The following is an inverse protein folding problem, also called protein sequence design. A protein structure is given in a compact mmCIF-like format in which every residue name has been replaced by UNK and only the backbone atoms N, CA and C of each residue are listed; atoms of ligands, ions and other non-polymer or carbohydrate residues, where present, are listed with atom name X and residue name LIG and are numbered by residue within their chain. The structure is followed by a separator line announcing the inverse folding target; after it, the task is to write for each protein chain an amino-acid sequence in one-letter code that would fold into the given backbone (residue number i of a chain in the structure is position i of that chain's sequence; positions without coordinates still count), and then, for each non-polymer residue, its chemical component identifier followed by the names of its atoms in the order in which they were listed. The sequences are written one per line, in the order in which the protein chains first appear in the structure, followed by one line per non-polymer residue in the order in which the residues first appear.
data_IF_685696154356
#
_entry.id   IF_685696154356
#
_cell.length_a   1.000
_cell.length_b   1.000
_cell.length_c   1.000
_cell.angle_alpha   90.00
_cell.angle_beta   90.00
_cell.angle_gamma   90.00
#
_symmetry.space_group_name_H-M   'P 1'
#
loop_
_entity.id
_entity.type
_entity.pdbx_description
1 polymer ?
#
# COMPACT_ATOMS: atom_id res chain seq x y z
N UNK A 1 3.53 33.37 8.13
CA UNK A 1 2.45 32.81 6.74
C UNK A 1 2.74 32.72 5.76
N UNK A 2 3.73 32.31 5.01
CA UNK A 2 4.10 31.72 4.05
C UNK A 2 3.62 30.06 3.49
N UNK A 3 3.62 29.25 4.66
CA UNK A 3 3.23 27.74 4.80
C UNK A 3 1.87 27.37 4.30
N UNK A 4 0.76 28.25 5.24
CA UNK A 4 -0.79 28.14 4.76
C UNK A 4 -1.01 28.23 2.92
N UNK A 5 -0.65 29.26 2.25
CA UNK A 5 -0.62 29.65 0.76
C UNK A 5 -0.46 28.39 0.09
N UNK A 6 0.90 27.81 0.22
CA UNK A 6 1.49 26.92 -0.30
C UNK A 6 0.32 25.43 -0.32
N UNK A 7 -0.27 25.36 1.05
CA UNK A 7 -0.87 23.85 1.64
C UNK A 7 -2.14 24.32 0.03
N UNK A 8 -2.90 25.27 0.31
CA UNK A 8 -4.17 25.89 -0.30
C UNK A 8 -3.64 25.54 -2.04
N UNK A 9 -2.71 26.43 -2.53
CA UNK A 9 -2.20 26.43 -3.88
C UNK A 9 -1.74 25.19 -4.53
N UNK A 10 -1.39 23.99 -3.68
CA UNK A 10 -0.73 22.83 -4.02
C UNK A 10 -2.22 21.96 -4.10
N UNK A 11 -3.39 21.97 -3.67
CA UNK A 11 -3.83 21.15 -3.64
C UNK A 11 -5.43 21.92 -4.77
N UNK A 12 -5.05 23.22 -4.45
CA UNK A 12 -6.23 23.39 -5.70
C UNK A 12 -5.44 23.26 -7.13
N UNK A 13 -4.11 23.80 -7.45
CA UNK A 13 -3.68 23.38 -8.72
C UNK A 13 -3.66 21.82 -8.95
N UNK A 14 -3.19 21.11 -7.95
CA UNK A 14 -3.00 19.36 -7.89
C UNK A 14 -4.11 18.86 -8.23
N UNK A 15 -5.34 18.84 -7.73
CA UNK A 15 -7.06 18.44 -8.08
C UNK A 15 -7.53 19.15 -9.44
N UNK A 16 -7.25 20.67 -9.37
CA UNK A 16 -7.64 21.25 -10.62
C UNK A 16 -7.33 20.51 -11.97
N UNK A 17 -5.66 20.34 -11.90
CA UNK A 17 -5.05 19.68 -13.17
C UNK A 17 -5.11 18.35 -13.61
N UNK A 18 -5.33 17.98 -11.87
CA UNK A 18 -5.90 16.19 -12.17
C UNK A 18 -7.16 16.15 -12.91
N UNK A 19 -8.28 17.05 -12.39
CA UNK A 19 -10.14 16.79 -12.84
C UNK A 19 -9.70 17.23 -14.55
N UNK A 20 -8.89 18.17 -15.03
CA UNK A 20 -8.38 18.50 -15.94
C UNK A 20 -8.32 18.01 -17.06
N UNK A 21 -6.87 16.99 -16.31
CA UNK A 21 -6.28 16.24 -17.24
C UNK A 21 -7.03 14.55 -17.26
N UNK A 22 -7.81 14.29 -16.24
CA UNK A 22 -8.26 13.02 -16.55
C UNK A 22 -9.73 12.88 -16.81
N UNK A 23 -10.91 14.32 -17.34
CA UNK A 23 -11.46 14.09 -18.07
C UNK A 23 -10.62 14.16 -19.57
N UNK A 24 -9.31 14.61 -19.66
CA UNK A 24 -9.11 14.72 -21.21
C UNK A 24 -8.65 13.11 -21.35
N UNK A 25 -7.87 12.32 -20.13
CA UNK A 25 -7.82 10.96 -20.22
C UNK A 25 -9.46 9.95 -20.52
N UNK A 26 -10.07 10.29 -20.12
CA UNK A 26 -11.26 9.55 -20.06
C UNK A 26 -11.87 9.81 -21.56
N UNK A 27 -11.90 11.19 -21.63
CA UNK A 27 -12.59 11.43 -23.43
C UNK A 27 -11.87 11.14 -24.57
N UNK A 28 -10.20 10.80 -24.34
CA UNK A 28 -9.31 9.64 -25.07
C UNK A 28 -9.42 8.38 -25.07
N UNK A 29 -10.85 7.88 -24.23
CA UNK A 29 -10.91 6.35 -23.98
C UNK A 29 -9.49 6.04 -23.12
N UNK A 30 -8.80 6.37 -22.39
CA UNK A 30 -7.51 6.00 -21.33
C UNK A 30 -8.35 6.15 -19.82
N UNK A 31 -7.61 5.58 -19.35
CA UNK A 31 -8.21 5.63 -17.79
C UNK A 31 -7.57 6.50 -16.87
N UNK A 32 -8.74 7.62 -16.41
CA UNK A 32 -8.49 8.98 -15.80
C UNK A 32 -7.22 8.77 -14.90
N UNK A 33 -6.35 8.02 -14.79
CA UNK A 33 -5.60 7.71 -13.57
C UNK A 33 -4.20 8.59 -13.89
N UNK A 34 -4.41 8.00 -15.40
CA UNK A 34 -3.29 8.65 -16.87
C UNK A 34 -3.23 10.60 -16.14
N UNK A 35 -4.22 10.50 -16.56
CA UNK A 35 -4.57 11.54 -16.32
C UNK A 35 -3.72 12.59 -15.31
N UNK A 36 -4.13 11.77 -14.23
CA UNK A 36 -3.07 12.30 -12.57
C UNK A 36 -2.39 12.32 -12.62
N UNK A 37 -1.96 11.12 -13.24
CA UNK A 37 0.34 10.55 -13.09
C UNK A 37 0.61 11.84 -13.75
N UNK A 38 0.14 12.46 -15.32
CA UNK A 38 0.50 13.43 -16.14
C UNK A 38 0.20 15.07 -15.15
N UNK A 39 -1.00 15.08 -14.38
CA UNK A 39 -0.97 16.52 -13.47
C UNK A 39 0.12 16.69 -12.62
N UNK A 40 0.62 15.31 -11.98
CA UNK A 40 1.48 15.17 -10.85
C UNK A 40 3.22 15.33 -11.48
N UNK A 41 3.05 14.99 -12.48
CA UNK A 41 4.27 14.90 -13.29
C UNK A 41 4.36 16.79 -13.77
N UNK A 42 3.52 16.83 -14.21
CA UNK A 42 3.50 18.68 -14.59
C UNK A 42 3.38 19.93 -13.22
N UNK A 43 3.48 19.37 -11.97
CA UNK A 43 3.55 20.42 -11.21
C UNK A 43 4.88 19.66 -10.00
N UNK A 44 5.39 18.79 -10.60
CA UNK A 44 6.31 18.13 -10.22
C UNK A 44 7.94 18.79 -9.93
N UNK A 45 8.44 18.59 -8.94
CA UNK A 45 10.01 19.66 -8.99
C UNK A 45 10.75 18.92 -10.31
N UNK A 46 10.61 18.71 -11.05
CA UNK A 46 11.81 18.58 -12.24
C UNK A 46 11.10 19.20 -13.38
N UNK A 47 9.37 19.71 -13.12
CA UNK A 47 9.09 20.13 -14.59
C UNK A 47 9.16 21.98 -13.88
N UNK A 48 9.85 22.92 -15.40
CA UNK A 48 9.62 23.89 -14.75
C UNK A 48 8.20 24.63 -15.13
N UNK A 49 7.77 25.64 -14.05
CA UNK A 49 6.55 26.47 -13.53
C UNK A 49 6.43 26.12 -12.54
N UNK A 50 4.93 26.50 -12.20
CA UNK A 50 4.81 25.80 -10.75
C UNK A 50 4.92 24.74 -9.96
N UNK A 51 5.64 24.48 -9.05
CA UNK A 51 5.96 22.83 -8.14
C UNK A 51 5.34 22.99 -7.28
N UNK A 52 4.21 21.89 -6.36
CA UNK A 52 4.04 21.63 -5.82
C UNK A 52 5.07 21.11 -4.34
N UNK A 53 4.40 21.67 -3.20
CA UNK A 53 5.00 21.05 -2.12
C UNK A 53 5.36 19.71 -2.23
N UNK A 54 6.00 18.94 -1.91
CA UNK A 54 6.61 17.68 -2.47
C UNK A 54 6.08 16.91 -0.95
N UNK A 55 6.79 17.65 0.46
CA UNK A 55 6.29 17.30 1.44
C UNK A 55 4.70 17.31 1.73
N UNK A 56 3.81 18.21 1.43
CA UNK A 56 2.98 18.44 1.75
C UNK A 56 1.86 17.02 0.43
N UNK A 57 1.92 17.29 -0.56
CA UNK A 57 1.68 16.04 -1.55
C UNK A 57 1.77 14.66 -0.62
N UNK A 58 2.83 14.49 -0.48
CA UNK A 58 3.12 13.05 -0.11
C UNK A 58 2.22 12.81 0.94
N UNK A 59 1.95 13.40 2.09
CA UNK A 59 0.94 13.86 3.54
C UNK A 59 -0.46 13.70 2.86
N UNK A 60 -0.74 14.07 1.94
CA UNK A 60 -2.10 13.79 1.12
C UNK A 60 -2.42 12.65 0.52
N UNK A 61 -1.11 12.19 -0.07
CA UNK A 61 -1.30 11.03 -0.32
C UNK A 61 -1.37 9.65 0.23
N UNK A 62 -0.98 9.85 1.51
CA UNK A 62 -1.05 9.03 2.30
C UNK A 62 -2.04 9.01 2.94
N UNK A 63 -2.90 9.89 3.25
CA UNK A 63 -4.27 9.77 4.02
C UNK A 63 -4.79 9.68 2.67
N UNK A 64 -4.76 9.76 1.49
CA UNK A 64 -5.70 9.27 0.71
C UNK A 64 -5.40 7.70 0.49
N UNK A 65 -4.59 7.33 0.65
CA UNK A 65 -4.31 5.88 0.68
C UNK A 65 -5.07 5.50 1.85
N UNK A 66 -4.66 5.74 3.13
CA UNK A 66 -5.91 5.35 4.49
C UNK A 66 -7.55 5.02 3.68
N UNK A 67 -7.86 6.20 3.72
CA UNK A 67 -9.28 6.42 2.65
C UNK A 67 -9.85 5.33 1.64
N UNK A 68 -8.97 4.89 1.26
CA UNK A 68 -8.85 3.85 0.03
C UNK A 68 -8.95 2.59 0.68
N UNK A 69 -8.00 1.95 1.44
CA UNK A 69 -7.46 0.89 2.08
C UNK A 69 -8.89 0.89 2.92
N UNK A 70 -9.66 1.89 3.80
CA UNK A 70 -10.65 2.25 4.50
C UNK A 70 -11.99 1.33 3.46
N UNK A 71 -11.95 2.04 2.68
CA UNK A 71 -13.30 1.79 1.74
C UNK A 71 -12.89 0.86 0.94
N UNK A 72 -11.87 -0.05 0.92
CA UNK A 72 -11.79 -1.51 0.58
C UNK A 72 -11.81 -2.48 1.15
N UNK A 73 -11.84 -2.35 2.60
CA UNK A 73 -11.87 -2.87 3.70
C UNK A 73 -13.81 -2.95 4.25
N UNK A 74 -14.22 -2.03 3.89
CA UNK A 74 -15.29 -2.24 3.91
C UNK A 74 -16.46 -2.60 2.68
N UNK A 75 -15.94 -3.23 1.68
CA UNK A 75 -16.41 -4.21 0.34
C UNK A 75 -15.96 -5.30 0.82
N UNK A 76 -14.74 -5.97 0.89
CA UNK A 76 -14.07 -6.67 1.15
C UNK A 76 -14.13 -7.76 2.44
N UNK A 77 -14.88 -9.04 2.55
CA UNK A 77 -15.25 -9.71 3.47
C UNK A 77 -14.28 -10.41 3.73
N UNK A 78 -13.47 -11.38 5.11
CA UNK A 78 -13.12 -12.22 5.25
C UNK A 78 -14.11 -13.66 4.50
N UNK A 79 -15.01 -13.69 4.56
CA UNK A 79 -15.85 -14.68 4.12
C UNK A 79 -15.70 -14.83 2.20
N UNK A 80 -15.68 -13.85 2.06
CA UNK A 80 -14.57 -13.77 0.23
C UNK A 80 -13.89 -14.21 -0.14
N UNK A 81 -12.51 -13.47 0.84
CA UNK A 81 -11.37 -14.37 0.70
C UNK A 81 -11.62 -16.12 0.93
N UNK A 82 -12.11 -16.62 1.69
CA UNK A 82 -12.20 -17.17 2.36
C UNK A 82 -12.71 -18.49 0.91
N UNK A 83 -13.57 -17.90 -0.18
CA UNK A 83 -14.59 -18.13 -1.04
C UNK A 83 -13.48 -18.40 -2.23
N UNK A 84 -12.18 -17.71 -2.79
CA UNK A 84 -11.52 -17.74 -3.28
C UNK A 84 -9.79 -18.53 -2.78
N UNK A 85 -9.93 -18.59 -1.56
CA UNK A 85 -8.19 -18.70 -1.27
C UNK A 85 -7.68 -19.85 -1.88
N UNK A 86 -7.94 -21.12 -2.26
CA UNK A 86 -7.95 -21.85 -3.26
C UNK A 86 -7.13 -21.31 -4.74
N UNK A 87 -7.23 -20.30 -5.02
CA UNK A 87 -6.80 -20.33 -6.13
C UNK A 87 -6.25 -18.48 -5.75
N UNK A 88 -6.50 -17.48 -4.95
CA UNK A 88 -5.99 -16.43 -4.61
C UNK A 88 -4.55 -16.37 -4.38
N UNK A 89 -4.57 -17.70 -3.10
CA UNK A 89 -3.16 -17.74 -2.54
C UNK A 89 -1.68 -18.39 -2.82
N UNK A 90 -2.20 -19.53 -4.01
CA UNK A 90 -1.17 -20.08 -4.90
C UNK A 90 -0.73 -18.92 -5.72
N UNK A 91 -1.70 -18.73 -6.56
CA UNK A 91 -1.58 -17.57 -7.41
C UNK A 91 -1.08 -16.43 -7.39
N UNK A 92 -0.79 -16.43 -6.09
CA UNK A 92 -0.04 -14.45 -5.16
C UNK A 92 1.15 -15.08 -5.39
N UNK A 93 1.40 -16.25 -4.12
CA UNK A 93 2.64 -16.86 -4.36
C UNK A 93 3.71 -17.17 -5.28
N UNK A 94 3.18 -17.37 -6.27
CA UNK A 94 3.35 -18.14 -7.31
C UNK A 94 4.19 -16.66 -8.54
N UNK A 95 2.93 -15.98 -9.01
CA UNK A 95 3.28 -14.65 -9.38
C UNK A 95 4.42 -13.94 -8.77
N UNK A 96 4.07 -13.72 -7.15
CA UNK A 96 5.43 -12.93 -6.21
C UNK A 96 6.76 -13.67 -6.37
N UNK A 97 6.64 -14.80 -6.43
CA UNK A 97 8.32 -15.67 -6.73
C UNK A 97 8.29 -15.50 -7.92
N UNK A 98 7.89 -15.89 -9.10
CA UNK A 98 8.35 -15.12 -10.40
C UNK A 98 8.73 -13.95 -10.58
N UNK A 99 8.28 -12.66 -9.93
CA UNK A 99 7.91 -11.53 -10.65
C UNK A 99 9.55 -11.09 -9.79
N UNK A 100 9.85 -11.88 -8.37
CA UNK A 100 10.80 -11.38 -7.28
C UNK A 100 11.89 -12.09 -8.53
N UNK A 101 12.29 -13.41 -8.78
CA UNK A 101 12.87 -13.63 -9.37
C UNK A 101 13.54 -13.13 -10.88
N UNK A 102 12.23 -12.82 -11.75
CA UNK A 102 13.04 -12.49 -12.87
C UNK A 102 13.85 -10.67 -12.69
N UNK A 103 12.75 -9.91 -11.79
CA UNK A 103 13.33 -8.40 -11.28
C UNK A 103 15.05 -8.73 -10.43
N UNK A 104 14.80 -9.94 -9.55
CA UNK A 104 16.39 -9.95 -9.43
C UNK A 104 17.41 -10.06 -10.31
N UNK A 105 17.16 -11.07 -11.11
CA UNK A 105 18.02 -11.46 -12.27
C UNK A 105 18.37 -10.49 -13.29
N UNK A 106 17.51 -9.26 -13.17
CA UNK A 106 17.84 -8.02 -14.20
C UNK A 106 18.46 -7.41 -13.46
N UNK A 107 18.43 -7.34 -11.96
CA UNK A 107 19.11 -6.02 -11.17
C UNK A 107 20.68 -6.87 -10.92
N UNK A 108 20.75 -8.14 -10.95
CA UNK A 108 22.31 -8.86 -11.06
C UNK A 108 22.32 -8.18 -12.03
N UNK A 109 21.87 -8.78 -13.49
CA UNK A 109 21.97 -8.11 -14.78
C UNK A 109 22.76 -6.91 -14.83
N UNK A 110 22.59 -5.81 -14.44
CA UNK A 110 22.98 -4.49 -14.08
C UNK A 110 23.99 -4.33 -13.14
N UNK A 111 24.45 -5.36 -12.37
CA UNK A 111 25.49 -5.32 -11.63
C UNK A 111 25.21 -5.09 -10.11
N UNK A 112 24.12 -4.74 -10.19
CA UNK A 112 23.53 -5.00 -8.43
C UNK A 112 23.67 -5.69 -7.23
N UNK A 113 24.64 -5.55 -6.23
CA UNK A 113 24.51 -6.93 -5.30
C UNK A 113 22.98 -8.21 -4.83
N UNK A 114 23.37 -9.15 -4.95
CA UNK A 114 22.86 -10.20 -4.77
C UNK A 114 21.01 -9.74 -4.18
N UNK A 115 21.67 -8.98 -2.48
CA UNK A 115 20.72 -8.74 -1.47
C UNK A 115 19.59 -7.76 -1.89
N UNK A 116 20.30 -6.53 -2.93
CA UNK A 116 20.13 -5.40 -2.87
C UNK A 116 18.67 -5.98 -4.59
N UNK A 117 19.27 -6.60 -4.84
CA UNK A 117 18.57 -7.22 -6.05
C UNK A 117 17.63 -8.27 -5.57
N UNK A 118 17.34 -9.35 -4.60
CA UNK A 118 16.32 -9.62 -4.34
C UNK A 118 14.99 -8.79 -3.58
N UNK A 119 15.79 -7.54 -2.77
CA UNK A 119 14.84 -6.59 -2.36
C UNK A 119 14.53 -5.91 -3.94
N UNK A 120 14.96 -5.13 -4.60
CA UNK A 120 14.40 -5.29 -5.99
C UNK A 120 13.56 -5.71 -6.91
N UNK A 121 13.84 -7.22 -6.28
CA UNK A 121 12.53 -8.16 -7.03
C UNK A 121 11.57 -8.35 -6.44
N UNK A 122 11.05 -8.73 -5.03
CA UNK A 122 10.57 -8.26 -3.64
C UNK A 122 9.55 -6.72 -4.46
N UNK A 123 9.75 -5.86 -4.53
CA UNK A 123 9.41 -4.47 -4.36
C UNK A 123 8.70 -4.78 -5.69
N UNK A 124 9.54 -5.63 -7.36
CA UNK A 124 8.76 -4.77 -8.20
C UNK A 124 7.84 -6.05 -8.35
N UNK A 125 7.65 -7.14 -7.47
CA UNK A 125 6.66 -8.45 -7.81
C UNK A 125 5.07 -7.94 -6.79
N UNK A 126 4.99 -6.54 -6.56
CA UNK A 126 3.90 -6.21 -6.00
C UNK A 126 3.13 -5.46 -7.08
N UNK A 127 1.38 -5.83 -7.04
CA UNK A 127 0.77 -5.28 -8.03
C UNK A 127 0.20 -3.80 -7.27
N UNK A 128 -0.08 -2.77 -8.02
CA UNK A 128 -1.09 -1.56 -7.11
C UNK A 128 -2.69 -1.95 -7.20
N UNK A 129 -2.77 -2.44 -5.76
CA UNK A 129 -4.05 -2.32 -5.51
C UNK A 129 -5.10 -1.48 -5.79
N UNK A 130 -4.87 -0.46 -6.02
CA UNK A 130 -5.49 0.92 -6.41
C UNK A 130 -5.55 0.71 -7.15
N UNK A 131 -5.10 0.98 -8.43
CA UNK A 131 -5.07 0.61 -10.23
C UNK A 131 -6.14 -0.57 -10.07
N UNK A 132 -5.99 -1.87 -10.02
CA UNK A 132 -6.57 -2.91 -10.38
C UNK A 132 -8.08 -3.02 -9.55
N UNK A 133 -8.01 -2.06 -8.38
CA UNK A 133 -9.78 -1.89 -8.01
C UNK A 133 -10.37 -1.02 -8.88
N UNK A 134 -9.84 0.17 -9.40
CA UNK A 134 -10.19 1.57 -10.07
C UNK A 134 -10.69 0.39 -11.70
N UNK A 135 -9.68 -0.34 -11.74
CA UNK A 135 -10.23 -0.72 -13.04
C UNK A 135 -11.61 -2.11 -13.07
N UNK A 136 -11.38 -2.82 -11.94
CA UNK A 136 -12.45 -3.38 -11.96
C UNK A 136 -13.77 -2.78 -11.86
N UNK A 137 -13.58 -1.27 -10.57
CA UNK A 137 -15.23 -0.97 -10.34
C UNK A 137 -15.64 0.35 -11.45
N UNK A 138 -14.87 0.65 -12.58
CA UNK A 138 -15.21 1.49 -13.77
C UNK A 138 -15.41 0.19 -14.73
N UNK A 139 -15.03 -1.09 -14.59
CA UNK A 139 -15.52 -2.12 -15.65
C UNK A 139 -17.19 -2.58 -14.90
N UNK A 140 -17.81 -2.40 -13.44
CA UNK A 140 -18.54 -3.06 -12.97
C UNK A 140 -18.28 -4.65 -12.56
N UNK A 141 -17.26 -5.17 -12.30
CA UNK A 141 -16.91 -6.50 -12.20
C UNK A 141 -16.35 -6.26 -10.89
N UNK A 142 -16.49 -5.67 -10.49
CA UNK A 142 -15.68 -6.06 -8.60
C UNK A 142 -16.12 -6.74 -7.89
N UNK A 143 -17.76 -7.14 -7.84
CA UNK A 143 -18.40 -8.16 -7.23
C UNK A 143 -18.72 -9.56 -8.47
N UNK A 144 -17.78 -9.59 -9.28
CA UNK A 144 -18.04 -10.71 -10.13
C UNK A 144 -17.28 -11.59 -9.56
N UNK A 145 -17.09 -12.65 -9.64
CA UNK A 145 -15.99 -14.20 -9.21
C UNK A 145 -14.99 -13.53 -9.46
N UNK A 146 -14.32 -13.20 -11.06
CA UNK A 146 -13.11 -13.18 -11.70
C UNK A 146 -12.43 -11.47 -10.41
N UNK A 147 -13.05 -10.74 -10.14
CA UNK A 147 -13.26 -9.52 -9.55
C UNK A 147 -13.07 -9.86 -8.06
N UNK A 148 -14.02 -10.25 -7.39
CA UNK A 148 -13.49 -11.18 -5.97
C UNK A 148 -11.99 -12.21 -5.86
N UNK A 149 -11.75 -13.06 -7.25
CA UNK A 149 -10.12 -13.85 -7.40
C UNK A 149 -9.29 -12.82 -7.42
N UNK A 150 -9.22 -11.66 -7.93
CA UNK A 150 -8.20 -10.49 -7.97
C UNK A 150 -8.09 -9.72 -6.78
N UNK A 151 -9.11 -9.38 -6.15
CA UNK A 151 -9.17 -8.92 -4.76
C UNK A 151 -8.56 -10.28 -3.98
N UNK A 152 -8.91 -10.92 -4.20
CA UNK A 152 -8.52 -11.53 -2.93
C UNK A 152 -6.98 -11.97 -3.03
N UNK A 153 -6.55 -11.77 -4.56
CA UNK A 153 -5.05 -12.03 -4.96
C UNK A 153 -4.26 -10.94 -4.28
N UNK A 154 -4.84 -9.49 -4.34
CA UNK A 154 -3.97 -8.29 -4.05
C UNK A 154 -4.28 -8.16 -2.41
N UNK A 155 -4.78 -8.94 -1.47
CA UNK A 155 -5.10 -9.26 -0.09
C UNK A 155 -4.05 -9.97 0.67
N UNK A 156 -3.50 -11.17 -0.47
CA UNK A 156 -2.07 -12.34 -0.16
C UNK A 156 -1.40 -11.35 -0.45
N UNK A 157 -0.94 -10.36 -1.18
CA UNK A 157 0.45 -9.51 -1.54
C UNK A 157 0.41 -8.96 -0.59
N UNK A 158 -0.68 -7.72 -0.63
CA UNK A 158 -0.55 -6.54 1.00
C UNK A 158 -0.10 -7.55 1.98
N UNK A 159 -0.55 -8.96 2.59
CA UNK A 159 -1.00 -9.14 3.67
C UNK A 159 0.99 -9.92 3.63
N UNK A 160 1.05 -10.60 2.71
CA UNK A 160 3.06 -11.15 2.71
C UNK A 160 3.82 -9.94 2.50
N UNK A 161 3.28 -8.75 1.94
CA UNK A 161 4.41 -7.37 1.92
C UNK A 161 4.70 -7.09 3.55
N UNK A 162 3.09 -6.89 4.59
CA UNK A 162 3.63 -6.55 5.22
C UNK A 162 4.46 -7.56 6.33
N UNK A 163 4.46 -8.47 6.13
CA UNK A 163 5.68 -9.46 6.56
C UNK A 163 6.79 -9.14 6.09
N UNK A 164 7.36 -9.10 4.66
CA UNK A 164 8.64 -8.89 4.30
C UNK A 164 8.99 -7.47 4.51
N UNK A 165 8.55 -6.50 5.01
CA UNK A 165 8.83 -5.10 5.14
C UNK A 165 8.81 -5.32 6.85
N UNK A 166 8.25 -6.34 7.68
CA UNK A 166 8.64 -6.16 9.12
C UNK A 166 9.91 -7.35 8.98
N UNK A 167 10.15 -7.97 8.43
CA UNK A 167 11.15 -8.41 8.27
C UNK A 167 12.61 -8.26 7.71
N UNK A 168 12.54 -7.32 6.55
CA UNK A 168 13.53 -6.74 5.84
C UNK A 168 14.62 -5.74 6.63
N UNK A 169 14.39 -4.88 7.75
CA UNK A 169 15.51 -3.91 8.49
C UNK A 169 15.98 -5.36 9.53
N UNK A 170 15.71 -6.71 10.13
CA UNK A 170 16.10 -7.62 10.72
C UNK A 170 17.33 -8.17 9.79
N UNK A 171 16.32 -8.57 8.27
CA UNK A 171 17.48 -9.63 7.19
C UNK A 171 18.40 -8.57 6.83
N UNK A 172 18.76 -6.96 6.63
CA UNK A 172 19.39 -6.18 6.51
C UNK A 172 20.74 -6.45 6.17
N UNK A 173 21.35 -7.60 7.55
CA UNK A 173 23.24 -7.51 7.51
C UNK A 173 23.07 -8.95 6.70
N UNK A 174 22.25 -9.76 6.36
CA UNK A 174 22.15 -11.13 5.93
C UNK A 174 22.06 -10.60 4.49
N UNK A 175 21.86 -9.36 4.18
CA UNK A 175 21.62 -8.82 2.44
C UNK A 175 22.71 -8.23 1.94
N UNK A 176 23.68 -7.70 3.05
CA UNK A 176 24.78 -7.05 2.84
C UNK A 176 24.63 -5.49 2.66
N UNK A 177 23.44 -5.19 3.55
CA UNK A 177 23.15 -4.24 4.02
C UNK A 177 23.94 -3.18 5.09
N UNK A 178 23.73 -2.28 5.48
CA UNK A 178 24.03 -1.88 6.90
C UNK A 178 23.40 -2.25 7.91
N UNK A 179 23.66 -2.65 8.70
CA UNK A 179 22.75 -3.09 10.14
C UNK A 179 21.97 -1.28 10.65
N UNK A 180 20.59 -2.00 11.29
CA UNK A 180 19.98 -0.61 11.42
C UNK A 180 20.62 -0.21 12.74
N UNK A 181 20.85 1.16 13.22
CA UNK A 181 21.73 1.94 14.11
C UNK A 181 20.81 1.42 15.68
N UNK A 182 19.80 0.48 15.38
CA UNK A 182 18.94 0.18 16.57
C UNK A 182 19.67 -1.60 16.91
N UNK A 183 20.18 -2.09 16.01
CA UNK A 183 21.07 -3.76 15.89
C UNK A 183 22.50 -3.19 16.71
N UNK A 184 22.64 -1.98 16.63
CA UNK A 184 24.56 -1.56 17.22
C UNK A 184 24.73 -1.89 18.42
N UNK A 185 23.75 -1.90 19.16
CA UNK A 185 23.95 -2.08 20.79
C UNK A 185 23.91 -3.44 21.02
N UNK A 186 23.89 -4.22 20.06
CA UNK A 186 24.26 -5.93 20.45
C UNK A 186 25.07 -6.57 19.22
N UNK A 187 27.04 -6.15 19.64
CA UNK A 187 27.63 -6.47 18.90
C UNK A 187 27.63 -8.04 18.01
N UNK A 188 27.27 -8.00 16.91
CA UNK A 188 28.04 -9.43 15.79
C UNK A 188 27.49 -10.60 16.25
N UNK A 189 26.57 -10.88 17.04
CA UNK A 189 26.55 -12.55 16.64
C UNK A 189 25.29 -12.60 16.18
N UNK A 190 25.36 -14.03 15.11
CA UNK A 190 24.46 -14.50 14.21
C UNK A 190 23.28 -15.23 15.49
N UNK A 191 23.73 -15.31 16.61
CA UNK A 191 22.53 -16.25 17.46
C UNK A 191 21.46 -14.26 17.72
N UNK A 192 22.15 -13.37 17.63
CA UNK A 192 20.91 -12.26 17.93
C UNK A 192 19.83 -12.16 16.93
N UNK A 193 19.92 -12.90 15.73
CA UNK A 193 19.13 -12.07 14.01
C UNK A 193 17.94 -13.25 14.77
N UNK A 194 18.11 -14.24 15.06
CA UNK A 194 16.98 -15.05 14.86
C UNK A 194 16.09 -14.83 16.61
N UNK A 195 16.32 -13.89 17.66
CA UNK A 195 16.27 -13.71 18.65
C UNK A 195 15.47 -12.23 18.32
N UNK A 196 16.25 -11.70 17.46
CA UNK A 196 15.21 -10.13 17.37
C UNK A 196 14.18 -10.46 15.78
N UNK A 197 14.17 -11.60 14.69
CA UNK A 197 13.42 -12.04 14.46
C UNK A 197 11.79 -12.65 14.95
N UNK A 198 12.23 -13.36 16.04
CA UNK A 198 11.36 -14.21 16.50
C UNK A 198 10.78 -13.31 17.87
N UNK A 199 11.25 -11.76 18.38
CA UNK A 199 10.48 -10.83 19.14
C UNK A 199 9.55 -10.16 18.04
N UNK A 200 10.36 -9.46 16.30
CA UNK A 200 9.73 -8.92 15.91
C UNK A 200 8.06 -10.02 15.42
N UNK A 201 8.55 -11.22 14.89
CA UNK A 201 7.48 -12.05 14.28
C UNK A 201 6.42 -11.72 15.68
N UNK A 202 6.86 -12.05 17.28
CA UNK A 202 5.63 -12.10 18.42
C UNK A 202 4.64 -10.83 18.24
N UNK A 203 5.51 -9.56 17.95
CA UNK A 203 4.71 -8.04 18.10
C UNK A 203 3.89 -8.43 17.33
N UNK A 204 4.17 -8.59 16.01
CA UNK A 204 3.34 -8.63 14.72
C UNK A 204 2.09 -9.71 15.39
N UNK A 205 2.65 -10.63 15.88
CA UNK A 205 1.41 -11.54 15.78
C UNK A 205 0.60 -11.01 16.92
N UNK A 206 1.51 -10.32 18.12
CA UNK A 206 0.27 -9.92 19.44
C UNK A 206 -0.09 -8.72 18.19
N UNK A 207 0.16 -7.79 17.75
CA UNK A 207 -0.85 -6.96 17.17
C UNK A 207 -2.23 -7.35 16.19
N UNK A 208 -1.77 -7.92 15.09
CA UNK A 208 -2.52 -8.88 14.88
C UNK A 208 -4.31 -9.60 15.76
N UNK A 209 -3.64 -10.34 16.78
CA UNK A 209 -4.68 -10.76 18.10
C UNK A 209 -5.11 -9.96 18.35
N UNK A 210 -4.59 -8.53 18.66
CA UNK A 210 -5.27 -7.45 19.41
C UNK A 210 -6.36 -6.68 18.84
N UNK A 211 -5.78 -6.37 17.17
CA UNK A 211 -6.95 -6.59 16.01
C UNK A 211 -8.22 -6.58 15.90
N UNK A 212 -8.02 -8.48 15.68
CA UNK A 212 -8.63 -9.32 15.73
C UNK A 212 -9.70 -9.33 16.85
N UNK A 213 -9.25 -9.12 18.14
CA UNK A 213 -9.82 -9.37 19.52
C UNK A 213 -10.74 -8.47 19.62
N UNK A 214 -9.95 -7.12 19.56
CA UNK A 214 -10.14 -5.66 20.01
C UNK A 214 -11.06 -4.96 19.04
N UNK A 215 -10.81 -4.92 17.86
CA UNK A 215 -11.34 -4.48 17.09
C UNK A 215 -12.61 -5.07 16.35
N UNK A 216 -12.72 -6.36 16.68
CA UNK A 216 -14.30 -7.02 16.08
C UNK A 216 -15.33 -6.87 17.44
N UNK A 217 -14.86 -6.45 18.37
CA UNK A 217 -15.24 -6.17 19.50
C UNK A 217 -16.33 -4.95 19.60
N UNK A 218 -14.51 -3.94 19.60
CA UNK A 218 -14.97 -2.60 19.79
C UNK A 218 -15.38 -1.49 18.80
N UNK A 219 -15.03 -1.94 17.66
CA UNK A 219 -15.71 -0.99 16.27
C UNK A 219 -17.10 -1.01 16.36
N UNK A 220 -17.70 -2.02 16.26
CA UNK A 220 -19.15 -2.26 15.91
C UNK A 220 -19.79 -1.75 17.18
N UNK A 221 -19.40 -1.70 18.37
CA UNK A 221 -20.24 -1.31 19.50
C UNK A 221 -20.07 0.52 19.65
N UNK A 222 -18.51 1.04 19.05
CA UNK A 222 -18.37 2.40 18.82
C UNK A 222 -19.14 2.85 17.74
N UNK A 223 -19.25 2.41 16.29
CA UNK A 223 -20.02 2.46 15.15
C UNK A 223 -21.56 2.35 15.98
N UNK A 224 -22.56 1.71 16.58
CA UNK A 224 -23.55 1.53 17.45
C UNK A 224 -23.88 2.70 17.95
N UNK A 225 -22.84 2.73 18.79
CA UNK A 225 -23.43 3.83 19.67
C UNK A 225 -23.32 5.20 19.00
N UNK A 226 -22.55 5.90 18.09
CA UNK A 226 -22.24 6.65 17.57
C UNK A 226 -23.65 6.82 16.68
N UNK A 227 -24.18 6.05 15.83
CA UNK A 227 -25.52 5.63 15.27
C UNK A 227 -26.16 6.24 15.81
N UNK A 228 -26.47 5.60 17.13
CA UNK A 228 -27.82 5.85 18.10
C UNK A 228 -27.80 7.42 18.45
N UNK A 229 -26.96 8.10 18.45
CA UNK A 229 -27.12 9.41 18.68
C UNK A 229 -27.57 10.58 17.34
N UNK A 230 -27.70 9.43 16.26
CA UNK A 230 -28.61 10.61 15.27
C UNK A 230 -27.89 11.47 14.23
N UNK A 231 -26.05 11.75 14.57
CA UNK A 231 -25.77 12.90 14.03
C UNK A 231 -25.33 12.34 12.74
N UNK A 232 -25.67 12.69 11.40
CA UNK A 232 -24.51 12.10 10.40
C UNK A 232 -22.98 12.85 10.46
N UNK A 233 -22.60 13.65 11.23
CA UNK A 233 -21.35 14.40 11.29
C UNK A 233 -20.60 13.57 11.87
N UNK A 234 -21.23 12.94 12.80
CA UNK A 234 -20.32 12.15 14.06
C UNK A 234 -20.00 10.96 13.15
N UNK A 235 -21.21 9.71 12.80
CA UNK A 235 -21.05 9.32 11.91
C UNK A 235 -20.11 9.16 10.45
N UNK A 236 -19.56 10.38 9.95
CA UNK A 236 -19.12 10.49 8.93
C UNK A 236 -17.41 10.46 9.94
N UNK A 237 -17.33 10.69 10.78
CA UNK A 237 -15.91 10.76 11.45
C UNK A 237 -15.22 9.82 12.58
N UNK A 238 -16.34 8.88 12.64
CA UNK A 238 -15.89 7.51 13.20
C UNK A 238 -15.73 6.30 11.90
#
# INVERSE_FOLDING_TARGET
MPHEINLISTIAVGLGLAMVLGYIAARLKVPPLVGYLIAGILIGPHTPGFTADVGLATQLAEIGVMLLMFGVGLHFSLGDLMSVKRIAIPGAIVQMFVATLLGASMAIWWGWSPGAAVVFGIALSVASTVVLLKALETRGQLESGNGRIAVGWLVVEDLAMVIVLVMLPPLAFLLGGKAPVIASTAAGDVSNVWSILGITLLKVAAFVALMLVVGRKLFPRILWAVAAVGSRELFTLC
#
